data_IF_240058821948
#
_entry.id   IF_240058821948
#
_cell.length_a   1.000
_cell.length_b   1.000
_cell.length_c   1.000
_cell.angle_alpha   90.00
_cell.angle_beta   90.00
_cell.angle_gamma   90.00
#
_symmetry.space_group_name_H-M   'P 1'
#
loop_
_entity.id
_entity.type
_entity.pdbx_description
1 polymer ?
#
# COMPACT_ATOMS: atom_id res chain seq x y z
N UNK A 1 9.38 11.25 -1.27
CA UNK A 1 10.76 10.97 -1.28
C UNK A 1 11.00 9.59 -1.81
N UNK A 2 11.81 9.45 -2.53
CA UNK A 2 11.88 7.82 -3.10
C UNK A 2 12.71 6.82 -2.41
N UNK A 3 11.61 6.27 -1.43
CA UNK A 3 11.63 5.39 -0.72
C UNK A 3 13.06 3.54 -1.88
N UNK A 4 14.04 3.91 -1.02
CA UNK A 4 14.53 2.95 -1.74
C UNK A 4 14.08 1.10 -1.41
N UNK A 5 13.46 1.31 -0.40
CA UNK A 5 12.67 0.20 0.26
C UNK A 5 11.19 0.02 -1.00
N UNK A 6 10.75 -1.58 -0.82
CA UNK A 6 10.22 -1.68 -1.37
C UNK A 6 8.36 -1.65 -1.02
N UNK A 7 7.73 -2.48 -1.06
CA UNK A 7 6.23 -1.92 -0.12
C UNK A 7 6.28 -2.38 0.99
N UNK A 8 6.46 -1.34 2.04
CA UNK A 8 5.82 -1.74 3.70
C UNK A 8 4.53 -1.46 3.82
N UNK A 9 4.40 -2.08 4.88
CA UNK A 9 3.02 -1.97 5.78
C UNK A 9 2.95 -0.82 6.11
N UNK A 10 1.50 0.14 5.41
CA UNK A 10 1.60 1.55 6.32
C UNK A 10 -0.09 1.39 6.49
N UNK A 11 -0.91 2.45 7.43
CA UNK A 11 -1.84 2.45 7.92
C UNK A 11 -2.88 3.20 6.41
N UNK A 12 -4.06 3.10 6.43
CA UNK A 12 -4.59 3.65 5.14
C UNK A 12 -6.06 3.54 5.33
N UNK A 13 -6.78 4.36 4.92
CA UNK A 13 -8.51 4.89 5.11
C UNK A 13 -9.00 4.95 3.47
N UNK A 14 -10.21 4.05 2.90
CA UNK A 14 -9.74 3.87 1.93
C UNK A 14 -11.67 4.79 2.01
N UNK A 15 -11.82 4.88 2.77
CA UNK A 15 -13.32 5.49 2.26
C UNK A 15 -13.70 6.94 3.57
N UNK A 16 -13.96 8.00 3.56
CA UNK A 16 -13.77 9.24 3.87
C UNK A 16 -14.49 10.34 3.60
N UNK A 17 -15.09 10.82 4.69
CA UNK A 17 -16.35 12.03 4.06
C UNK A 17 -15.74 13.91 4.46
N UNK A 18 -15.46 14.35 3.76
CA UNK A 18 -15.59 15.58 4.41
C UNK A 18 -16.52 17.00 4.64
N UNK A 19 -16.25 17.78 4.86
CA UNK A 19 -17.38 18.93 5.03
C UNK A 19 -18.27 18.88 3.55
N UNK A 20 -17.49 18.22 2.37
CA UNK A 20 -18.30 18.67 0.91
C UNK A 20 -19.46 17.67 0.89
N UNK A 21 -19.19 16.49 1.48
CA UNK A 21 -20.52 15.75 1.78
C UNK A 21 -22.03 15.68 2.26
N UNK A 22 -22.93 15.69 1.47
CA UNK A 22 -24.14 16.53 1.97
C UNK A 22 -24.37 16.31 3.87
N UNK A 23 -24.31 14.96 4.37
CA UNK A 23 -24.45 14.65 5.52
C UNK A 23 -23.26 14.62 6.46
N UNK A 24 -22.27 15.36 5.99
CA UNK A 24 -21.17 15.81 6.92
C UNK A 24 -21.64 16.28 8.26
N UNK A 25 -21.16 15.79 9.38
CA UNK A 25 -21.94 16.35 10.72
C UNK A 25 -21.21 17.58 10.97
N UNK A 26 -19.73 18.50 10.58
CA UNK A 26 -19.13 19.68 10.41
C UNK A 26 -18.61 20.05 9.39
N UNK A 27 -18.71 21.15 9.24
CA UNK A 27 -18.79 22.10 8.03
C UNK A 27 -17.67 22.96 8.60
N UNK A 28 -17.16 23.41 9.63
CA UNK A 28 -16.42 24.42 9.88
C UNK A 28 -15.22 25.22 9.38
N UNK A 29 -14.22 26.18 8.71
CA UNK A 29 -13.39 26.27 8.48
C UNK A 29 -12.35 25.80 8.69
N UNK A 30 -12.30 25.53 9.76
CA UNK A 30 -11.07 24.52 10.13
C UNK A 30 -11.22 23.16 10.12
N UNK A 31 -12.27 22.61 9.49
CA UNK A 31 -12.67 21.13 9.22
C UNK A 31 -11.73 19.98 8.46
N UNK A 32 -10.92 21.13 7.59
CA UNK A 32 -9.72 20.84 6.55
C UNK A 32 -8.70 20.11 7.58
N UNK A 33 -8.29 21.54 8.41
CA UNK A 33 -7.28 20.93 9.53
C UNK A 33 -7.15 20.38 10.05
N UNK A 34 -8.12 19.87 11.21
CA UNK A 34 -9.08 19.20 11.82
C UNK A 34 -9.00 17.84 11.44
N UNK A 35 -9.20 17.21 10.16
CA UNK A 35 -9.36 16.08 9.24
C UNK A 35 -7.41 15.70 9.76
N UNK A 36 -7.11 16.54 8.96
CA UNK A 36 -5.69 16.13 8.65
C UNK A 36 -4.79 15.98 10.05
N UNK A 37 -4.98 16.46 11.01
CA UNK A 37 -4.94 16.40 12.14
C UNK A 37 -5.29 14.97 12.77
N UNK A 38 -6.34 15.02 12.66
CA UNK A 38 -6.80 12.90 13.09
C UNK A 38 -5.91 12.23 12.31
N UNK A 39 -5.95 12.31 11.33
CA UNK A 39 -5.10 11.48 10.01
C UNK A 39 -3.96 11.35 10.59
N UNK A 40 -2.80 12.33 10.97
CA UNK A 40 -1.97 12.49 11.73
C UNK A 40 -1.59 11.44 13.17
N UNK A 41 -2.81 11.45 13.72
CA UNK A 41 -2.89 11.31 15.11
C UNK A 41 -3.52 9.90 14.78
N UNK A 42 -3.96 9.55 14.31
CA UNK A 42 -4.09 7.52 13.82
C UNK A 42 -2.89 7.11 12.88
N UNK A 43 -1.65 8.11 12.35
CA UNK A 43 -0.81 7.24 12.02
C UNK A 43 -1.53 6.84 10.12
N UNK A 44 -2.38 7.45 9.90
CA UNK A 44 -2.67 7.34 8.19
C UNK A 44 -1.99 7.76 7.30
N UNK A 45 -1.59 6.85 6.60
CA UNK A 45 -0.64 7.46 5.49
C UNK A 45 -1.33 7.67 4.22
N UNK A 46 -2.35 7.20 3.93
CA UNK A 46 -2.77 7.55 2.32
C UNK A 46 -4.44 7.17 2.51
N UNK A 47 -5.41 8.07 2.15
CA UNK A 47 -6.75 8.38 2.25
C UNK A 47 -7.09 8.25 1.13
N UNK A 48 -8.58 7.68 1.24
CA UNK A 48 -9.20 8.47 -0.19
C UNK A 48 -10.66 9.43 0.18
N UNK A 49 -11.02 10.56 -0.56
CA UNK A 49 -12.12 11.36 0.11
C UNK A 49 -12.71 11.07 -0.70
N UNK A 50 -14.17 10.51 -0.43
CA UNK A 50 -15.15 9.97 -1.18
C UNK A 50 -16.18 10.25 -0.59
N UNK A 51 -16.63 11.77 -0.74
CA UNK A 51 -17.90 12.72 -0.16
C UNK A 51 -19.05 12.00 -1.38
N UNK A 52 -19.89 11.88 -0.47
CA UNK A 52 -21.67 11.50 -1.35
C UNK A 52 -21.65 12.70 -2.12
N UNK A 53 -21.61 11.86 -3.63
CA UNK A 53 -22.18 12.27 -4.91
C UNK A 53 -21.61 13.90 -5.46
N UNK A 54 -20.33 13.88 -4.80
CA UNK A 54 -19.46 15.10 -4.94
C UNK A 54 -17.95 14.77 -5.19
N UNK A 55 -17.05 15.01 -6.06
CA UNK A 55 -15.75 14.75 -6.07
C UNK A 55 -15.13 16.73 -6.02
N UNK A 56 -15.21 17.02 -4.90
CA UNK A 56 -14.68 18.63 -4.80
C UNK A 56 -13.32 19.06 -4.99
N UNK A 57 -12.93 19.11 -6.25
CA UNK A 57 -11.37 19.42 -6.41
C UNK A 57 -10.82 20.70 -5.43
N UNK A 58 -11.39 21.51 -5.12
CA UNK A 58 -10.63 22.43 -4.44
C UNK A 58 -10.08 22.01 -2.94
N UNK A 59 -11.22 21.21 -2.17
CA UNK A 59 -10.87 20.17 -1.12
C UNK A 59 -9.97 19.57 -0.96
N UNK A 60 -9.93 18.78 -2.37
CA UNK A 60 -8.76 17.89 -2.69
C UNK A 60 -7.53 18.20 -2.80
N UNK A 61 -7.57 19.14 -3.42
CA UNK A 61 -6.13 19.64 -3.36
C UNK A 61 -5.73 20.88 -2.31
N UNK A 62 -6.44 21.27 -1.51
CA UNK A 62 -6.38 22.00 -0.28
C UNK A 62 -5.17 20.67 0.81
N UNK A 63 -6.59 19.78 0.35
CA UNK A 63 -5.83 18.39 1.56
C UNK A 63 -4.72 18.39 1.64
N UNK A 64 -4.28 18.04 -0.04
CA UNK A 64 -3.00 17.60 -0.40
C UNK A 64 -2.11 18.66 0.19
N UNK A 65 -2.11 20.01 0.04
CA UNK A 65 -1.26 21.39 0.28
C UNK A 65 -1.10 21.34 1.68
N UNK A 66 -2.14 21.27 2.52
CA UNK A 66 -1.53 21.64 3.81
C UNK A 66 -1.03 19.82 4.45
N UNK A 67 -1.29 18.56 4.22
CA UNK A 67 -0.66 17.37 4.97
C UNK A 67 -0.06 16.96 3.45
N UNK A 68 1.13 17.24 2.76
CA UNK A 68 2.14 16.43 1.91
C UNK A 68 2.30 15.00 1.89
N UNK A 69 2.79 14.93 3.20
CA UNK A 69 3.15 13.72 3.78
C UNK A 69 2.12 12.83 3.83
N UNK A 70 0.56 12.89 3.94
CA UNK A 70 -0.75 11.81 3.29
C UNK A 70 -0.66 12.16 1.75
N UNK A 71 -0.56 10.98 0.92
CA UNK A 71 -1.45 10.34 0.08
C UNK A 71 -3.23 10.68 -0.28
N UNK A 72 -3.60 11.74 -0.56
CA UNK A 72 -4.94 11.80 -0.84
C UNK A 72 -5.38 11.17 -2.03
N UNK A 73 -5.91 10.23 -2.27
CA UNK A 73 -6.81 10.05 -3.43
C UNK A 73 -8.06 10.50 -3.55
N UNK A 74 -8.53 11.11 -4.88
CA UNK A 74 -9.80 11.33 -5.14
C UNK A 74 -10.64 10.65 -5.60
N UNK A 75 -12.01 10.44 -5.07
CA UNK A 75 -12.74 9.15 -4.58
C UNK A 75 -14.22 10.31 -4.79
N UNK A 76 -15.60 9.03 -4.97
CA UNK A 76 -16.69 9.58 -4.79
C UNK A 76 -17.75 8.20 -4.46
N UNK A 77 -18.52 8.30 -3.26
CA UNK A 77 -19.40 7.28 -2.75
C UNK A 77 -20.78 7.95 -3.60
N UNK A 78 -21.52 6.79 -3.74
CA UNK A 78 -22.48 6.42 -5.15
C UNK A 78 -23.67 5.81 -4.63
N UNK A 79 -25.35 6.18 -4.87
CA UNK A 79 -26.03 5.06 -4.38
C UNK A 79 -26.67 4.20 -5.83
N UNK A 80 -27.03 3.04 -6.03
CA UNK A 80 -27.24 2.43 -6.98
C UNK A 80 -28.83 1.33 -6.71
N UNK A 81 -29.56 1.09 -7.35
CA UNK A 81 -31.00 0.61 -7.71
C UNK A 81 -30.63 -0.88 -7.99
N UNK A 82 -29.53 -1.36 -8.34
CA UNK A 82 -29.08 -2.55 -8.11
C UNK A 82 -29.20 -4.20 -7.61
N UNK A 83 -30.35 -4.39 -7.58
CA UNK A 83 -30.71 -5.40 -6.31
C UNK A 83 -31.25 -5.10 -4.69
N UNK A 84 -31.02 -3.69 -5.00
CA UNK A 84 -31.37 -3.14 -3.59
C UNK A 84 -32.01 -1.79 -3.94
N UNK A 85 -32.99 -1.44 -2.91
CA UNK A 85 -32.91 0.16 -2.51
C UNK A 85 -31.74 1.31 -2.63
N UNK A 86 -31.02 0.43 -1.48
CA UNK A 86 -29.85 1.61 -0.93
C UNK A 86 -28.73 0.72 -1.10
N UNK A 87 -28.10 0.28 -1.95
CA UNK A 87 -26.77 -0.46 -1.71
C UNK A 87 -25.51 1.00 -2.28
N UNK A 88 -24.38 1.36 -2.02
CA UNK A 88 -23.57 2.01 -1.52
C UNK A 88 -22.11 1.41 -2.37
N UNK A 89 -21.78 2.22 -3.27
CA UNK A 89 -20.67 1.84 -4.38
C UNK A 89 -19.41 3.24 -4.02
N UNK A 90 -18.32 2.86 -4.00
CA UNK A 90 -17.54 4.13 -3.70
C UNK A 90 -16.37 3.70 -5.04
N UNK A 91 -16.00 4.87 -5.89
CA UNK A 91 -15.41 4.60 -6.89
C UNK A 91 -13.64 5.29 -5.98
N UNK A 92 -12.68 5.01 -6.24
CA UNK A 92 -11.39 5.50 -5.86
C UNK A 92 -10.16 6.01 -6.97
N UNK A 93 -10.17 6.46 -7.56
CA UNK A 93 -8.99 7.13 -8.17
C UNK A 93 -8.00 7.51 -8.31
N UNK A 94 -6.98 7.43 -8.83
CA UNK A 94 -5.27 7.48 -9.03
C UNK A 94 -5.34 9.41 -8.14
N UNK A 95 -4.09 8.94 -7.11
CA UNK A 95 -3.51 10.55 -7.15
C UNK A 95 -3.11 11.03 -8.12
N UNK A 96 -2.66 10.40 -8.84
CA UNK A 96 -1.94 11.55 -10.11
C UNK A 96 -3.10 11.65 -10.98
N UNK A 97 -4.61 11.78 -10.97
CA UNK A 97 -5.25 12.25 -11.37
C UNK A 97 -5.56 13.47 -11.70
N UNK A 98 -5.47 14.35 -12.65
CA UNK A 98 -6.07 16.15 -12.46
C UNK A 98 -7.61 15.75 -12.00
N UNK A 99 -7.58 16.38 -10.92
CA UNK A 99 -8.78 16.35 -10.18
C UNK A 99 -9.70 17.22 -10.40
N UNK A 100 -9.48 18.39 -11.29
CA UNK A 100 -10.19 19.42 -11.64
C UNK A 100 -10.85 18.80 -13.15
N UNK A 101 -10.43 17.96 -13.92
CA UNK A 101 -10.89 16.87 -14.94
C UNK A 101 -12.23 16.02 -14.56
N UNK A 102 -11.53 15.61 -13.77
CA UNK A 102 -12.10 14.40 -13.15
C UNK A 102 -13.60 14.57 -12.77
N UNK A 103 -13.50 16.28 -11.74
CA UNK A 103 -14.39 16.80 -11.51
C UNK A 103 -15.59 17.50 -12.32
N UNK A 104 -14.80 18.06 -13.55
CA UNK A 104 -15.85 18.13 -14.55
C UNK A 104 -16.61 17.25 -15.46
N UNK A 105 -15.76 16.13 -15.36
CA UNK A 105 -16.76 15.11 -16.01
C UNK A 105 -17.57 14.43 -15.23
N UNK A 106 -17.54 14.02 -13.89
CA UNK A 106 -18.00 13.67 -13.11
C UNK A 106 -19.36 14.70 -12.65
N UNK A 107 -19.42 16.08 -12.81
CA UNK A 107 -20.53 16.93 -12.97
C UNK A 107 -21.08 16.64 -14.26
N UNK A 108 -20.68 16.47 -15.84
CA UNK A 108 -21.15 16.40 -16.87
C UNK A 108 -22.00 14.93 -16.93
N UNK A 109 -21.25 13.94 -16.74
CA UNK A 109 -21.54 12.92 -17.10
C UNK A 109 -22.39 12.42 -15.60
N UNK A 110 -22.21 11.86 -15.00
CA UNK A 110 -22.66 11.39 -13.86
C UNK A 110 -23.88 12.52 -13.10
N UNK A 111 -23.89 13.57 -12.36
CA UNK A 111 -24.64 14.22 -11.75
C UNK A 111 -25.60 14.97 -13.13
N UNK A 112 -25.34 15.09 -14.02
CA UNK A 112 -26.02 16.12 -14.86
C UNK A 112 -26.92 15.10 -15.58
N UNK A 113 -26.47 14.24 -16.45
CA UNK A 113 -26.87 13.25 -17.79
C UNK A 113 -27.24 11.72 -16.79
N UNK A 114 -26.84 11.56 -15.84
CA UNK A 114 -27.08 9.84 -15.56
C UNK A 114 -27.53 10.13 -14.04
N UNK A 115 -27.91 11.22 -13.35
CA UNK A 115 -28.28 10.64 -12.17
C UNK A 115 -29.75 10.62 -12.26
N UNK A 116 -30.72 10.18 -11.25
CA UNK A 116 -31.50 9.49 -11.33
C UNK A 116 -32.52 10.35 -10.18
N UNK A 117 -33.90 11.19 -9.94
CA UNK A 117 -34.32 12.26 -8.78
C UNK A 117 -33.59 12.68 -7.77
N UNK A 118 -32.90 13.78 -8.90
CA UNK A 118 -31.39 14.64 -8.55
C UNK A 118 -32.02 15.83 -7.87
N UNK A 119 -33.32 15.60 -7.42
CA UNK A 119 -34.01 16.66 -6.62
C UNK A 119 -33.90 16.93 -5.41
N UNK A 120 -33.32 15.50 -4.66
CA UNK A 120 -32.59 15.70 -3.10
C UNK A 120 -31.58 14.83 -2.97
N UNK A 121 -30.59 14.83 -2.58
CA UNK A 121 -29.98 14.04 -1.83
C UNK A 121 -30.42 12.78 -1.33
N UNK A 122 -31.36 13.06 -0.38
CA UNK A 122 -32.35 11.49 -0.02
C UNK A 122 -32.51 10.50 -1.34
N UNK A 123 -32.58 11.11 -2.22
CA UNK A 123 -33.83 10.07 -3.26
C UNK A 123 -32.49 9.64 -4.29
N UNK A 124 -31.54 10.54 -4.71
CA UNK A 124 -30.63 10.39 -6.08
C UNK A 124 -29.80 9.17 -5.88
N UNK A 125 -29.86 8.94 -7.39
CA UNK A 125 -29.18 7.76 -6.89
C UNK A 125 -29.07 7.35 -8.88
N UNK A 126 -27.76 6.35 -9.02
CA UNK A 126 -27.72 6.34 -10.18
C UNK A 126 -27.53 4.50 -10.99
N UNK A 127 -27.99 3.75 -12.10
CA UNK A 127 -27.56 2.96 -12.46
C UNK A 127 -26.41 2.13 -12.52
N UNK A 128 -25.96 1.19 -11.82
CA UNK A 128 -25.14 0.09 -11.74
C UNK A 128 -23.88 0.36 -12.82
N UNK A 129 -24.56 -0.05 -14.24
CA UNK A 129 -24.04 -0.18 -15.20
C UNK A 129 -22.96 1.50 -15.51
N UNK A 130 -23.71 2.30 -15.24
CA UNK A 130 -23.31 3.68 -15.36
C UNK A 130 -22.23 4.03 -14.36
N UNK A 131 -22.59 3.67 -13.38
CA UNK A 131 -21.15 3.49 -11.80
C UNK A 131 -19.76 3.34 -12.60
N UNK A 132 -19.94 1.57 -12.79
CA UNK A 132 -19.07 0.63 -13.64
C UNK A 132 -18.34 1.52 -14.77
N UNK A 133 -19.64 2.06 -15.57
CA UNK A 133 -18.26 3.04 -16.98
C UNK A 133 -17.92 3.83 -16.34
N UNK A 134 -18.67 4.71 -15.50
CA UNK A 134 -17.62 5.87 -15.03
C UNK A 134 -16.31 5.72 -14.64
N UNK A 135 -16.26 4.32 -13.44
CA UNK A 135 -15.07 4.32 -12.95
C UNK A 135 -13.49 3.54 -14.12
N UNK A 136 -14.28 2.74 -14.92
CA UNK A 136 -13.11 1.80 -15.93
C UNK A 136 -12.86 3.13 -16.91
N UNK A 137 -13.95 3.84 -17.34
CA UNK A 137 -13.02 4.95 -18.16
C UNK A 137 -11.87 6.16 -17.72
N UNK A 138 -12.28 6.14 -16.24
CA UNK A 138 -11.33 7.17 -15.95
C UNK A 138 -10.14 6.15 -14.90
N UNK A 139 -10.41 5.15 -15.31
CA UNK A 139 -9.01 3.83 -14.75
C UNK A 139 -9.61 3.96 -13.22
N UNK A 140 -10.49 4.00 -12.43
CA UNK A 140 -11.17 3.90 -10.70
C UNK A 140 -11.01 2.63 -10.97
N UNK A 141 -10.65 2.46 -9.27
CA UNK A 141 -11.17 0.85 -8.33
C UNK A 141 -12.75 0.96 -7.94
N UNK A 142 -13.62 -0.05 -7.68
CA UNK A 142 -14.57 0.05 -7.11
C UNK A 142 -14.78 -0.84 -5.67
N UNK A 143 -15.17 -0.33 -4.77
CA UNK A 143 -15.32 -0.88 -2.90
C UNK A 143 -16.96 -0.52 -3.02
N UNK A 144 -17.27 -2.11 -2.60
CA UNK A 144 -18.79 -2.19 -2.09
C UNK A 144 -18.75 -2.64 -0.55
N UNK A 145 -20.07 -1.81 -0.32
CA UNK A 145 -20.35 -2.20 1.80
C UNK A 145 -20.59 -3.93 1.32
N UNK A 146 -20.30 -4.74 2.57
CA UNK A 146 -20.09 -5.81 2.34
C UNK A 146 -20.61 -6.23 3.54
N UNK A 147 -20.84 -7.35 4.13
CA UNK A 147 -21.27 -8.04 5.32
C UNK A 147 -22.38 -7.12 5.67
N UNK A 148 -22.36 -7.12 7.09
CA UNK A 148 -23.64 -6.61 8.63
C UNK A 148 -23.30 -5.28 8.17
N UNK A 149 -22.20 -4.65 7.66
CA UNK A 149 -22.43 -2.68 7.23
C UNK A 149 -23.82 -2.48 6.47
N UNK A 150 -24.09 -1.40 6.88
CA UNK A 150 -25.63 -0.69 6.30
C UNK A 150 -25.38 -0.16 5.01
N UNK A 151 -26.52 -0.35 3.77
CA UNK A 151 -26.44 -0.26 2.59
C UNK A 151 -25.46 -0.94 2.02
N UNK A 152 -25.07 -1.88 2.21
CA UNK A 152 -24.13 -3.07 1.74
C UNK A 152 -24.66 -4.41 0.94
N UNK A 153 -24.04 -5.25 0.60
CA UNK A 153 -24.72 -5.96 -0.54
C UNK A 153 -25.12 -7.38 0.18
N UNK A 154 -24.67 -7.88 1.11
CA UNK A 154 -25.36 -8.82 1.81
C UNK A 154 -26.33 -8.37 2.98
N UNK A 155 -26.82 -7.38 2.95
CA UNK A 155 -27.38 -6.91 3.80
C UNK A 155 -29.05 -6.56 2.90
N UNK A 156 -29.02 -5.57 1.89
CA UNK A 156 -30.06 -5.28 1.34
C UNK A 156 -30.24 -6.28 0.13
N UNK A 157 -29.16 -7.18 -0.34
CA UNK A 157 -29.73 -8.71 -1.48
C UNK A 157 -29.77 -9.85 -0.37
N UNK A 158 -30.76 -10.23 0.03
CA UNK A 158 -31.10 -11.71 0.55
C UNK A 158 -30.71 -12.98 -0.16
N UNK A 159 -30.11 -14.00 0.36
CA UNK A 159 -29.65 -15.18 -0.48
C UNK A 159 -31.13 -15.94 -0.19
N UNK A 160 -32.37 -15.72 -0.15
CA UNK A 160 -33.52 -15.84 0.01
C UNK A 160 -33.96 -16.67 -1.52
N UNK A 161 -32.79 -16.16 -2.91
CA UNK A 161 -33.70 -16.61 -3.81
C UNK A 161 -32.02 -16.53 -5.05
N UNK A 162 -32.51 -17.80 -6.07
CA UNK A 162 -31.25 -18.13 -6.69
C UNK A 162 -30.96 -16.66 -7.74
N UNK A 163 -31.87 -15.82 -7.68
CA UNK A 163 -32.04 -14.78 -8.63
C UNK A 163 -31.14 -13.43 -7.82
N UNK A 164 -31.00 -13.61 -6.54
CA UNK A 164 -30.32 -12.40 -5.55
C UNK A 164 -28.96 -13.16 -5.43
N UNK A 165 -28.20 -14.16 -5.90
CA UNK A 165 -27.06 -14.73 -5.77
C UNK A 165 -26.41 -14.49 -7.52
N UNK A 166 -27.29 -14.49 -8.19
CA UNK A 166 -27.14 -14.13 -9.48
C UNK A 166 -25.99 -12.61 -9.27
N UNK A 167 -27.62 -11.90 -9.10
CA UNK A 167 -27.01 -10.43 -8.91
C UNK A 167 -26.13 -9.97 -8.05
N UNK A 168 -25.35 -10.86 -6.99
CA UNK A 168 -24.43 -10.32 -5.74
C UNK A 168 -23.27 -10.93 -6.56
N UNK A 169 -23.50 -12.30 -7.41
CA UNK A 169 -22.37 -12.89 -8.19
C UNK A 169 -21.97 -11.58 -9.43
N UNK A 170 -22.74 -10.92 -10.24
CA UNK A 170 -22.53 -9.99 -11.07
C UNK A 170 -21.93 -8.67 -10.89
N UNK A 171 -22.17 -8.05 -9.93
CA UNK A 171 -21.88 -7.16 -8.85
C UNK A 171 -20.42 -7.47 -8.32
N UNK A 172 -19.73 -8.25 -7.74
CA UNK A 172 -19.22 -9.17 -7.33
C UNK A 172 -17.44 -9.15 -7.98
N UNK A 173 -18.35 -9.09 -9.55
CA UNK A 173 -17.18 -9.46 -10.79
C UNK A 173 -16.88 -7.94 -11.50
N UNK A 174 -17.53 -7.17 -11.05
CA UNK A 174 -17.66 -5.34 -11.21
C UNK A 174 -16.68 -4.73 -10.90
N UNK A 175 -16.59 -5.14 -9.38
CA UNK A 175 -15.91 -4.50 -8.19
C UNK A 175 -14.67 -4.99 -8.09
N UNK A 176 -14.04 -4.24 -6.90
CA UNK A 176 -12.55 -4.29 -7.07
C UNK A 176 -12.04 -4.69 -5.26
N UNK A 177 -12.93 -4.27 -4.29
CA UNK A 177 -13.12 -4.42 -2.77
C UNK A 177 -13.98 -4.47 -2.49
N UNK A 178 -14.02 -5.32 -0.99
CA UNK A 178 -15.01 -5.64 -0.73
C UNK A 178 -15.11 -4.78 1.02
N UNK A 179 -16.09 -3.65 1.33
CA UNK A 179 -15.82 -3.00 2.40
C UNK A 179 -16.36 -3.53 3.40
N UNK A 180 -16.15 -3.96 4.73
CA UNK A 180 -17.01 -4.58 5.87
C UNK A 180 -16.85 -3.73 6.98
N UNK A 181 -17.73 -3.77 7.33
CA UNK A 181 -18.38 -3.17 9.26
C UNK A 181 -17.30 -3.60 10.35
N UNK A 182 -16.62 -5.05 10.31
CA UNK A 182 -16.16 -5.26 11.24
C UNK A 182 -15.17 -7.04 11.13
N UNK A 183 -13.94 -6.98 11.72
CA UNK A 183 -13.57 -8.23 11.60
C UNK A 183 -14.17 -9.56 11.33
N UNK A 184 -15.02 -9.65 12.13
CA UNK A 184 -16.08 -11.19 11.48
C UNK A 184 -16.23 -11.30 10.28
N UNK A 185 -16.92 -10.16 10.19
CA UNK A 185 -17.25 -10.43 8.13
C UNK A 185 -16.46 -10.89 7.57
N UNK A 186 -14.83 -10.68 7.94
CA UNK A 186 -13.78 -10.92 7.06
C UNK A 186 -13.76 -12.21 7.19
N UNK A 187 -13.78 -13.18 7.91
CA UNK A 187 -13.44 -14.65 8.65
C UNK A 187 -14.68 -15.37 7.46
N UNK A 188 -16.06 -14.64 7.52
CA UNK A 188 -17.12 -14.98 7.18
C UNK A 188 -17.01 -15.02 5.57
N UNK A 189 -16.31 -14.46 5.11
CA UNK A 189 -16.30 -14.19 3.50
C UNK A 189 -15.33 -15.01 3.12
N UNK A 190 -14.00 -15.23 4.03
CA UNK A 190 -12.95 -16.58 3.49
C UNK A 190 -14.07 -17.97 3.37
N UNK A 191 -14.88 -17.79 4.58
CA UNK A 191 -15.31 -18.99 4.90
C UNK A 191 -15.99 -19.68 3.80
N UNK A 192 -17.21 -18.58 3.22
CA UNK A 192 -18.13 -18.88 2.28
C UNK A 192 -18.40 -18.45 1.25
N UNK A 193 -18.12 -16.92 0.77
CA UNK A 193 -18.21 -16.54 -0.30
C UNK A 193 -16.90 -16.50 -1.57
N UNK A 194 -15.61 -16.57 -0.80
CA UNK A 194 -14.60 -16.21 -1.86
C UNK A 194 -14.44 -18.10 -1.88
N UNK A 195 -15.32 -19.01 -1.69
CA UNK A 195 -15.33 -20.27 -2.01
C UNK A 195 -16.32 -20.54 -3.37
N UNK A 196 -16.87 -19.21 -4.05
CA UNK A 196 -18.06 -19.75 -5.00
C UNK A 196 -17.41 -18.47 -5.72
N UNK A 197 -16.71 -17.53 -6.06
CA UNK A 197 -16.00 -16.41 -6.89
C UNK A 197 -14.75 -15.91 -6.38
N UNK A 198 -14.12 -15.20 -7.05
CA UNK A 198 -12.29 -15.06 -7.17
C UNK A 198 -12.29 -14.06 -5.88
N UNK A 199 -11.00 -14.52 -5.25
CA UNK A 199 -10.73 -14.00 -3.87
C UNK A 199 -10.19 -12.63 -4.44
N UNK A 200 -10.87 -11.56 -3.43
CA UNK A 200 -10.55 -10.13 -3.73
C UNK A 200 -10.12 -9.88 -2.10
N UNK A 201 -9.87 -8.36 -1.94
CA UNK A 201 -9.31 -7.40 -1.00
C UNK A 201 -10.94 -7.53 -0.38
N UNK A 202 -10.66 -7.49 1.24
CA UNK A 202 -11.25 -6.84 1.85
C UNK A 202 -10.98 -5.75 2.99
N UNK A 203 -11.25 -4.70 3.19
CA UNK A 203 -11.04 -3.69 3.48
C UNK A 203 -11.77 -3.23 4.90
N UNK A 204 -10.97 -2.39 6.13
CA UNK A 204 -12.36 -1.70 6.92
C UNK A 204 -12.05 -0.73 7.13
N UNK A 205 -12.96 0.73 7.02
CA UNK A 205 -12.56 1.86 6.60
C UNK A 205 -13.12 2.65 7.35
N UNK A 206 -12.68 4.14 7.88
CA UNK A 206 -13.24 4.98 8.65
C UNK A 206 -15.14 5.25 8.80
N UNK A 207 -15.32 5.53 7.45
CA UNK A 207 -16.69 6.14 6.71
C UNK A 207 -17.10 7.54 7.49
N UNK A 208 -15.98 8.54 8.01
CA UNK A 208 -16.32 9.05 8.44
C UNK A 208 -16.76 10.14 8.41
N UNK A 209 -17.79 11.06 9.17
CA UNK A 209 -18.47 12.24 8.87
C UNK A 209 -18.04 12.89 9.41
N UNK A 210 -17.53 13.12 10.63
CA UNK A 210 -16.79 14.26 11.64
C UNK A 210 -15.26 14.35 11.83
N UNK A 211 -14.45 15.50 11.11
CA UNK A 211 -13.51 15.02 11.55
C UNK A 211 -13.05 15.25 13.26
N UNK A 212 -13.71 16.24 13.85
CA UNK A 212 -13.39 16.10 15.24
C UNK A 212 -13.30 14.85 16.05
N UNK A 213 -14.42 13.64 15.45
CA UNK A 213 -14.55 11.99 16.08
C UNK A 213 -14.39 11.30 15.32
N UNK A 214 -13.26 11.29 14.41
CA UNK A 214 -12.21 10.65 13.82
C UNK A 214 -12.05 8.97 14.70
N UNK A 215 -12.77 8.03 14.50
CA UNK A 215 -12.68 6.53 15.07
C UNK A 215 -12.19 5.69 13.52
N UNK A 216 -11.24 5.15 13.49
CA UNK A 216 -11.04 4.16 12.71
C UNK A 216 -11.25 2.68 13.85
N UNK A 217 -12.59 1.92 13.50
CA UNK A 217 -13.09 1.27 14.08
C UNK A 217 -12.06 -0.19 14.21
N UNK A 218 -11.22 -0.40 13.45
CA UNK A 218 -9.94 -1.21 13.18
C UNK A 218 -9.08 -0.24 12.09
N UNK A 219 -7.83 -0.90 12.65
CA UNK A 219 -6.76 -0.46 11.57
C UNK A 219 -6.68 -1.11 10.13
N UNK A 220 -6.93 -0.34 8.89
CA UNK A 220 -6.40 -0.91 8.09
C UNK A 220 -5.14 -0.68 7.27
N UNK A 221 -4.00 -2.11 7.26
CA UNK A 221 -2.65 -1.75 6.92
C UNK A 221 -2.81 -2.74 5.30
N UNK A 222 -2.40 -1.79 4.46
CA UNK A 222 -1.79 -1.94 2.79
C UNK A 222 -0.29 -2.00 3.21
N UNK A 223 0.13 -2.87 2.19
CA UNK A 223 1.55 -3.62 1.97
C UNK A 223 1.70 -3.06 0.47
N UNK A 224 2.26 -1.90 0.42
CA UNK A 224 2.35 -1.13 -1.15
C UNK A 224 3.16 0.40 -0.47
N UNK A 225 3.48 0.25 -1.82
CA UNK A 225 4.09 1.71 -2.01
C UNK A 225 2.30 2.71 -1.88
N UNK A 226 2.86 4.00 -1.59
CA UNK A 226 1.82 5.18 -1.06
C UNK A 226 0.88 5.97 -2.65
N UNK A 227 0.72 4.68 -3.30
CA UNK A 227 0.14 4.99 -4.74
C UNK A 227 -1.40 4.56 -5.26
N UNK A 228 -1.83 4.74 -6.57
CA UNK A 228 -2.89 3.92 -6.73
C UNK A 228 -2.49 2.54 -7.41
N UNK A 229 -1.09 2.58 -8.11
CA UNK A 229 -0.61 1.30 -8.64
C UNK A 229 -0.12 0.36 -7.31
N UNK A 230 0.09 0.79 -6.46
CA UNK A 230 0.76 0.18 -5.22
C UNK A 230 -0.25 -0.23 -4.55
N UNK A 231 -2.04 0.59 -4.58
CA UNK A 231 -3.22 -0.12 -4.48
C UNK A 231 -3.82 -1.09 -5.34
N UNK A 232 -3.60 -1.18 -6.08
CA UNK A 232 -3.68 -2.32 -7.51
C UNK A 232 -2.91 -3.84 -7.06
N UNK A 233 -1.85 -3.08 -6.44
CA UNK A 233 -1.43 -4.84 -5.82
C UNK A 233 -2.00 -5.36 -4.92
N UNK A 234 -3.18 -5.24 -3.91
CA UNK A 234 -3.83 -5.42 -3.05
C UNK A 234 -4.85 -6.88 -4.14
N UNK A 235 -5.23 -6.34 -5.28
CA UNK A 235 -6.08 -7.01 -6.04
C UNK A 235 -5.61 -8.75 -6.73
N UNK A 236 -4.31 -8.28 -6.60
CA UNK A 236 -3.45 -10.03 -7.09
C UNK A 236 -3.14 -10.37 -6.11
N UNK A 237 -2.73 -9.99 -4.50
CA UNK A 237 -2.18 -10.44 -3.63
C UNK A 237 -3.32 -9.92 -2.56
N UNK A 238 -4.56 -10.14 -2.20
CA UNK A 238 -5.12 -9.74 -1.21
C UNK A 238 -5.00 -9.67 -0.09
N UNK A 239 -4.50 -11.08 0.08
CA UNK A 239 -4.33 -11.84 1.80
C UNK A 239 -2.61 -11.60 2.04
N UNK A 240 -1.52 -11.10 0.94
CA UNK A 240 -0.42 -11.19 1.58
C UNK A 240 -0.01 -9.22 1.80
N UNK A 241 -1.27 -8.79 1.25
CA UNK A 241 -1.15 -6.99 1.16
C UNK A 241 -2.01 -6.25 2.29
N UNK A 242 -3.16 -6.88 2.30
CA UNK A 242 -4.20 -6.37 3.09
C UNK A 242 -4.22 -6.93 4.67
N UNK A 243 -4.29 -6.88 5.53
CA UNK A 243 -4.31 -6.47 7.05
C UNK A 243 -5.34 -5.71 7.91
N UNK A 244 -6.34 -6.41 8.40
CA UNK A 244 -7.29 -5.78 9.31
C UNK A 244 -7.22 -5.72 10.33
N UNK A 245 -6.65 -5.05 11.43
CA UNK A 245 -6.22 -5.02 13.12
C UNK A 245 -4.69 -4.53 13.20
N UNK A 246 -4.68 -4.32 14.64
CA UNK A 246 -3.88 -3.77 15.20
C UNK A 246 -2.08 -3.59 14.78
N UNK A 247 -2.25 -5.16 14.06
CA UNK A 247 -0.67 -4.83 13.37
C UNK A 247 -0.47 -5.83 12.90
N UNK A 248 -0.35 -5.83 11.71
CA UNK A 248 0.49 -7.21 10.51
C UNK A 248 1.12 -8.16 11.29
N UNK A 249 0.94 -9.24 11.26
CA UNK A 249 2.19 -10.64 12.63
C UNK A 249 3.34 -10.24 11.29
N UNK A 250 3.27 -10.07 10.45
CA UNK A 250 4.57 -10.05 10.06
C UNK A 250 5.33 -9.24 10.33
N UNK A 251 4.93 -7.60 10.32
CA UNK A 251 5.33 -6.67 10.94
C UNK A 251 5.92 -6.69 12.17
N UNK A 252 4.93 -6.93 13.27
CA UNK A 252 5.21 -7.28 14.58
C UNK A 252 6.00 -8.24 14.81
N UNK A 253 6.81 -9.53 14.38
CA UNK A 253 7.49 -10.27 14.17
C UNK A 253 8.95 -9.39 13.99
N UNK A 254 8.99 -8.84 12.74
CA UNK A 254 10.16 -8.33 12.01
C UNK A 254 10.09 -7.17 13.48
N UNK A 255 9.36 -6.57 14.00
CA UNK A 255 10.23 -5.39 15.27
C UNK A 255 10.12 -5.89 16.59
N UNK A 256 9.81 -7.31 17.08
CA UNK A 256 10.38 -7.57 18.20
C UNK A 256 11.59 -8.19 17.66
N UNK A 257 11.83 -8.41 16.50
CA UNK A 257 13.64 -9.67 16.46
C UNK A 257 14.30 -8.42 15.38
N UNK A 258 14.48 -7.21 15.60
CA UNK A 258 15.35 -6.23 15.38
C UNK A 258 16.99 -6.70 15.28
N UNK A 259 17.12 -7.36 16.11
CA UNK A 259 18.87 -7.96 16.11
C UNK A 259 19.18 -9.16 15.08
N UNK A 260 18.18 -9.10 14.24
CA UNK A 260 18.31 -10.30 13.24
C UNK A 260 17.66 -9.86 12.07
N UNK A 261 17.36 -8.59 11.81
CA UNK A 261 16.95 -8.16 10.66
C UNK A 261 17.75 -7.35 10.06
N UNK A 262 18.00 -7.54 9.15
CA UNK A 262 19.02 -6.16 7.83
C UNK A 262 18.40 -5.16 7.94
N UNK A 263 18.61 -3.62 7.84
CA UNK A 263 18.27 -2.30 7.70
C UNK A 263 18.66 -2.24 6.77
N UNK A 264 20.51 -2.20 6.44
CA UNK A 264 20.58 -1.18 5.38
C UNK A 264 22.26 -1.87 5.40
N UNK A 265 22.39 -1.83 3.78
CA UNK A 265 23.83 -2.66 3.41
C UNK A 265 24.59 -1.62 2.56
N UNK A 266 25.61 -0.95 2.76
CA UNK A 266 26.41 0.28 1.67
C UNK A 266 27.68 -0.14 2.08
N UNK A 267 28.64 0.22 0.74
CA UNK A 267 29.93 0.22 0.14
C UNK A 267 30.26 1.42 -0.25
N UNK A 268 31.82 1.72 0.85
CA UNK A 268 32.23 2.79 0.39
C UNK A 268 33.73 3.00 0.51
N UNK A 269 34.13 3.84 -0.32
CA UNK A 269 35.77 3.72 -1.21
C UNK A 269 36.51 4.16 0.06
N UNK A 270 37.11 3.11 0.34
CA UNK A 270 37.92 4.24 1.94
C UNK A 270 39.49 5.28 1.56
N UNK A 271 39.89 6.10 2.24
CA UNK A 271 40.39 7.48 1.97
C UNK A 271 41.32 7.05 0.77
N UNK A 272 42.41 5.68 1.62
CA UNK A 272 43.54 5.37 0.82
C UNK A 272 43.61 4.50 -0.23
N UNK A 273 42.13 4.82 -1.01
CA UNK A 273 41.95 3.78 -2.35
C UNK A 273 43.30 4.02 -3.23
N UNK A 274 43.70 2.82 -3.45
CA UNK A 274 44.73 2.53 -4.57
C UNK A 274 44.37 3.08 -6.24
N UNK A 275 43.18 2.27 -6.70
CA UNK A 275 43.00 2.15 -7.82
C UNK A 275 41.60 3.34 -8.27
N UNK A 276 41.76 4.35 -8.09
CA UNK A 276 40.92 5.64 -7.53
C UNK A 276 40.69 6.15 -9.50
N UNK A 277 40.96 4.99 -10.37
CA UNK A 277 40.46 5.57 -11.99
C UNK A 277 39.30 4.82 -11.97
N UNK A 278 38.58 3.86 -11.20
CA UNK A 278 37.31 2.59 -11.18
C UNK A 278 36.90 2.86 -10.04
N UNK A 279 35.34 3.64 -10.33
CA UNK A 279 34.50 3.10 -8.72
C UNK A 279 33.34 2.30 -9.10
N UNK A 280 34.02 0.84 -8.52
CA UNK A 280 32.78 -0.34 -8.84
C UNK A 280 31.50 -0.39 -7.98
N UNK A 281 31.68 0.05 -6.51
CA UNK A 281 30.96 0.44 -5.71
C UNK A 281 30.84 1.56 -5.04
N UNK A 282 29.65 2.37 -4.90
CA UNK A 282 29.27 3.19 -3.89
C UNK A 282 28.05 3.15 -3.77
N UNK A 283 27.16 2.74 -2.87
CA UNK A 283 26.38 2.61 -2.60
C UNK A 283 25.50 2.57 -1.12
N UNK A 284 24.24 3.14 -1.17
CA UNK A 284 23.58 2.47 0.45
C UNK A 284 22.35 2.13 -0.27
N UNK A 285 21.97 0.86 0.11
CA UNK A 285 20.81 -0.05 0.03
C UNK A 285 19.93 -0.88 1.45
N UNK A 286 18.72 0.37 1.68
CA UNK A 286 18.30 -0.05 2.63
C UNK A 286 17.74 -1.73 2.51
N UNK A 287 17.30 -2.76 3.50
CA UNK A 287 16.40 -3.67 3.12
C UNK A 287 15.06 -3.61 3.33
N UNK A 288 14.31 -4.64 2.99
CA UNK A 288 13.05 -5.02 2.86
C UNK A 288 13.42 -6.04 4.02
N UNK A 289 12.11 -6.21 5.04
CA UNK A 289 11.96 -6.95 5.96
C UNK A 289 11.44 -8.07 5.34
N UNK A 290 11.95 -9.64 5.78
CA UNK A 290 11.28 -11.38 4.96
C UNK A 290 12.43 -11.51 3.79
N UNK A 291 11.85 -12.06 2.82
CA UNK A 291 12.42 -12.01 1.84
C UNK A 291 12.48 -11.18 0.78
N UNK A 292 14.15 -10.85 0.57
CA UNK A 292 14.16 -10.00 -0.52
C UNK A 292 14.65 -10.83 -1.66
N UNK A 293 14.21 -10.60 -2.67
CA UNK A 293 14.30 -11.02 -3.76
C UNK A 293 15.67 -10.31 -5.11
N UNK A 294 17.14 -10.46 -5.28
CA UNK A 294 17.82 -9.86 -5.46
C UNK A 294 17.74 -9.98 -7.50
N UNK A 295 16.89 -9.08 -8.38
CA UNK A 295 16.65 -9.29 -9.51
C UNK A 295 17.72 -8.40 -10.68
N UNK A 296 18.26 -8.94 -11.90
CA UNK A 296 18.46 -8.07 -12.88
C UNK A 296 19.14 -9.27 -13.65
N UNK A 297 19.56 -7.99 -14.78
CA UNK A 297 20.16 -8.95 -16.19
C UNK A 297 21.73 -9.47 -15.57
N UNK A 298 21.96 -10.61 -16.89
CA UNK A 298 23.66 -10.88 -16.85
C UNK A 298 25.09 -9.99 -16.56
N UNK A 299 25.50 -9.94 -15.71
CA UNK A 299 26.63 -9.21 -15.28
C UNK A 299 25.94 -7.58 -14.83
N UNK A 300 24.69 -7.44 -13.82
CA UNK A 300 24.07 -6.31 -13.64
C UNK A 300 24.78 -6.60 -11.87
N UNK A 301 26.15 -6.98 -11.37
CA UNK A 301 26.78 -6.95 -10.00
C UNK A 301 25.84 -8.03 -9.36
N UNK A 302 24.75 -8.61 -9.16
CA UNK A 302 23.65 -9.74 -8.35
C UNK A 302 25.09 -10.70 -7.52
N UNK A 303 25.62 -11.30 -8.32
CA UNK A 303 26.83 -12.09 -7.36
C UNK A 303 27.70 -11.60 -6.66
N UNK A 304 27.86 -10.03 -7.04
CA UNK A 304 29.00 -9.55 -6.28
C UNK A 304 27.96 -8.77 -4.85
N UNK A 305 27.03 -8.13 -5.20
CA UNK A 305 25.90 -8.04 -4.42
C UNK A 305 25.94 -9.22 -2.84
N UNK A 306 25.52 -10.36 -3.77
CA UNK A 306 25.49 -11.35 -2.82
C UNK A 306 26.55 -12.12 -2.03
N UNK A 307 27.92 -11.96 -2.62
CA UNK A 307 28.91 -12.04 -2.00
C UNK A 307 29.63 -11.66 -0.61
N UNK A 308 29.11 -9.76 -1.04
CA UNK A 308 29.56 -8.50 -0.06
C UNK A 308 28.78 -9.20 1.05
N UNK A 309 27.09 -9.63 1.10
CA UNK A 309 26.25 -9.85 2.15
C UNK A 309 26.73 -11.11 2.60
N UNK A 310 27.43 -11.78 2.14
CA UNK A 310 27.67 -13.09 2.55
C UNK A 310 29.21 -12.70 3.47
N UNK A 311 30.09 -11.66 2.91
CA UNK A 311 30.99 -11.42 3.57
C UNK A 311 30.65 -10.73 4.98
N UNK A 312 29.42 -9.94 5.06
CA UNK A 312 29.62 -8.99 6.09
C UNK A 312 28.85 -10.11 7.39
N UNK A 313 27.80 -10.98 6.83
CA UNK A 313 27.25 -11.84 7.62
C UNK A 313 28.03 -13.25 8.10
N UNK A 314 29.38 -12.89 7.88
CA UNK A 314 30.18 -14.30 7.94
C UNK A 314 30.32 -15.59 7.74
N UNK A 315 29.38 -15.49 6.54
CA UNK A 315 29.03 -17.19 6.02
C UNK A 315 30.45 -17.90 5.64
N UNK A 316 29.96 -18.72 6.16
CA UNK A 316 30.96 -20.23 5.89
C UNK A 316 31.49 -20.67 4.82
N UNK A 317 30.76 -20.61 3.41
CA UNK A 317 30.50 -20.99 2.45
C UNK A 317 31.47 -19.93 1.37
N UNK A 318 31.72 -18.69 2.02
CA UNK A 318 32.66 -17.87 1.21
C UNK A 318 33.67 -18.59 0.54
N UNK A 319 34.39 -19.38 0.67
CA UNK A 319 35.24 -20.22 -0.10
C UNK A 319 34.68 -20.00 -1.55
N UNK A 320 32.90 -20.48 -1.84
CA UNK A 320 32.80 -20.64 -3.10
C UNK A 320 31.80 -19.24 -3.47
N UNK A 321 32.65 -17.82 -3.08
CA UNK A 321 32.39 -16.83 -3.68
C UNK A 321 32.73 -16.47 -4.88
N UNK A 322 31.78 -16.38 -6.12
CA UNK A 322 32.00 -15.86 -7.45
C UNK A 322 32.68 -14.56 -7.87
N UNK A 323 32.71 -13.68 -7.18
CA UNK A 323 33.08 -12.74 -7.02
C UNK A 323 34.02 -12.10 -6.52
N UNK A 324 33.80 -12.35 -4.94
CA UNK A 324 35.22 -12.10 -3.91
C UNK A 324 36.24 -12.64 -3.81
N UNK A 325 37.01 -13.07 -4.68
CA UNK A 325 37.77 -14.38 -4.60
C UNK A 325 39.57 -13.36 -5.12
N UNK A 326 40.75 -14.27 -4.94
CA UNK A 326 41.42 -14.27 -5.43
C UNK A 326 41.79 -13.87 -6.93
N UNK A 327 40.56 -14.79 -7.55
CA UNK A 327 40.72 -14.67 -9.25
C UNK A 327 40.44 -13.67 -10.12
N UNK A 328 39.28 -12.86 -8.85
CA UNK A 328 38.87 -11.73 -9.91
C UNK A 328 39.17 -10.26 -8.88
N UNK A 329 37.91 -10.14 -7.59
CA UNK A 329 38.02 -8.56 -6.86
C UNK A 329 39.05 -8.56 -5.97
N UNK A 330 39.95 -9.19 -5.55
CA UNK A 330 40.82 -10.09 -4.96
C UNK A 330 42.00 -10.17 -5.76
N UNK A 331 41.83 -10.15 -6.74
CA UNK A 331 43.33 -10.40 -7.49
C UNK A 331 44.72 -9.63 -7.84
N UNK A 332 45.77 -9.91 -7.03
CA UNK A 332 47.01 -9.12 -7.20
C UNK A 332 47.63 -9.13 -8.23
N UNK A 333 48.30 -8.23 -8.77
CA UNK A 333 48.74 -7.30 -7.74
C UNK A 333 48.06 -5.90 -7.62
N UNK A 334 46.52 -6.14 -8.07
CA UNK A 334 45.57 -4.67 -8.23
C UNK A 334 44.81 -5.03 -6.72
N UNK A 335 44.50 -5.95 -6.79
CA UNK A 335 43.70 -6.12 -5.65
C UNK A 335 42.02 -4.82 -5.30
N UNK A 336 41.59 -4.69 -6.05
CA UNK A 336 40.30 -3.61 -6.27
C UNK A 336 39.24 -3.97 -5.26
N UNK A 337 39.57 -5.34 -4.17
CA UNK A 337 38.55 -5.18 -3.06
C UNK A 337 39.42 -4.66 -1.80
N UNK A 338 40.99 -4.19 -1.98
CA UNK A 338 41.03 -2.96 -0.87
C UNK A 338 40.75 -1.55 -0.74
N UNK A 339 40.24 -1.54 -1.75
CA UNK A 339 39.56 0.38 -2.05
C UNK A 339 38.62 0.41 -1.30
N UNK A 340 37.82 -0.88 -1.07
CA UNK A 340 36.01 -0.66 -0.38
C UNK A 340 36.08 -1.01 1.14
N UNK A 341 35.18 -1.00 1.49
CA UNK A 341 34.22 -1.23 3.16
C UNK A 341 32.99 -1.62 3.04
N UNK A 342 32.91 -2.28 3.43
CA UNK A 342 30.98 -2.38 3.49
C UNK A 342 30.98 -2.54 5.00
N UNK A 343 29.91 -1.85 4.99
CA UNK A 343 28.91 -1.67 6.57
C UNK A 343 27.21 -2.53 6.56
N UNK A 344 27.40 -3.16 7.51
CA UNK A 344 25.86 -3.77 7.43
C UNK A 344 25.91 -3.31 8.68
N UNK A 345 24.01 -2.95 8.65
CA UNK A 345 23.31 -2.22 9.66
C UNK A 345 22.06 -3.02 10.07
N UNK A 346 22.22 -2.83 11.37
CA UNK A 346 20.84 -3.86 11.60
C UNK A 346 19.97 -3.26 12.55
N UNK A 347 18.25 -3.66 12.43
CA UNK A 347 17.27 -2.61 12.73
C UNK A 347 17.40 -2.09 14.40
N UNK A 348 18.10 -3.11 15.27
CA UNK A 348 18.46 -2.52 16.72
C UNK A 348 19.74 -1.09 16.79
N UNK A 349 20.13 -1.09 15.09
CA UNK A 349 20.85 -0.04 15.14
C UNK A 349 22.48 -0.40 15.48
N UNK A 350 22.77 -1.66 15.65
CA UNK A 350 24.09 -2.44 15.78
C UNK A 350 24.55 -2.18 13.92
N UNK A 351 25.96 -1.95 13.90
CA UNK A 351 26.62 -1.78 12.62
C UNK A 351 28.25 -2.64 12.76
N UNK A 352 27.92 -3.47 11.54
CA UNK A 352 29.65 -3.62 11.39
C UNK A 352 30.02 -3.31 10.27
N UNK A 353 31.45 -3.51 10.28
CA UNK A 353 32.15 -2.92 9.16
C UNK A 353 33.16 -3.92 8.65
N UNK A 354 33.37 -4.45 7.06
CA UNK A 354 34.49 -4.89 7.08
C UNK A 354 34.99 -4.66 5.21
N UNK A 355 36.39 -5.05 5.58
CA UNK A 355 37.10 -4.82 4.15
C UNK A 355 36.56 -5.50 3.06
N UNK A 356 36.40 -5.41 1.76
CA UNK A 356 36.25 -6.46 0.87
C UNK A 356 37.02 -7.41 0.84
N UNK A 357 38.62 -6.61 1.23
CA UNK A 357 39.57 -8.08 0.75
C UNK A 357 39.71 -8.78 1.87
N UNK A 358 39.60 -8.67 3.00
CA UNK A 358 39.56 -9.64 4.47
C UNK A 358 38.83 -11.07 4.23
N UNK A 359 40.01 -11.84 4.18
CA UNK A 359 39.60 -13.46 4.15
C UNK A 359 39.39 -13.84 5.17
N UNK A 360 39.83 -13.47 6.46
CA UNK A 360 39.43 -14.26 7.59
C UNK A 360 38.82 -13.70 8.40
N UNK A 361 37.82 -14.52 9.15
CA UNK A 361 36.69 -14.05 10.03
C UNK A 361 37.52 -14.75 11.94
N UNK A 362 37.65 -14.10 12.41
CA UNK A 362 37.71 -14.39 14.28
C UNK A 362 36.54 -15.47 14.94
N UNK A 363 35.87 -15.41 13.76
CA UNK A 363 34.46 -15.83 14.85
C UNK A 363 34.40 -17.22 13.64
N UNK A 364 33.43 -18.15 14.34
CA UNK A 364 33.12 -19.35 13.44
C UNK A 364 31.40 -19.16 13.02
N UNK A 365 30.92 -18.31 14.15
CA UNK A 365 29.36 -17.69 14.08
C UNK A 365 29.07 -16.84 12.81
N UNK A 366 28.01 -17.56 11.86
CA UNK A 366 27.28 -16.52 11.14
C UNK A 366 26.26 -15.99 11.49
N UNK A 367 26.19 -14.35 11.09
CA UNK A 367 25.33 -13.52 11.50
C UNK A 367 24.23 -13.94 10.69
N UNK A 368 23.94 -14.58 9.80
CA UNK A 368 22.61 -14.79 9.21
C UNK A 368 23.17 -15.97 8.09
N UNK A 369 21.79 -16.95 8.47
CA UNK A 369 21.38 -18.35 7.84
C UNK A 369 20.99 -18.31 6.58
N UNK A 370 20.64 -17.47 6.18
CA UNK A 370 19.76 -17.69 5.14
C UNK A 370 19.55 -16.23 4.10
N UNK A 371 20.42 -16.15 3.49
CA UNK A 371 20.78 -15.27 2.21
C UNK A 371 19.99 -15.62 1.17
#
# INVERSE_FOLDING_TARGET
MDTYRGSEWRKWDLHLHTASSYDSKYKGEDADTLLCKALHDNSISAVAITDHFIIDEKRIEHLREIAPDIVFFPGVELRTDKGANNLHLIIIFSEKTEVKILSEDFNAIMLREKAKQKDSDDTIYWAFEDIVNFAESHGGLISVHAGKKTNGIDKEISNALPINEAIKADIANNIHFFEVGNKKDIEEYHQYVFKDIEEKPIVICSDNHDPRNYIAKEDLWIKADLTFDGLKQCIFQPQERVFVGIIPPVLDRANKNERVCIDNISVSIVENAKNIDKVWFQFELPMNTGLVAVIGNKGSGKSAFSDIVGQLCKCNTMEYASFLNENRFRKMPKNYADDYIATIEWKDGHKEKISLSESSFDTTIEDAQYL
#
